data_IF_255086529438
#
_entry.id   IF_255086529438
#
_cell.length_a   1.000
_cell.length_b   1.000
_cell.length_c   1.000
_cell.angle_alpha   90.00
_cell.angle_beta   90.00
_cell.angle_gamma   90.00
#
_symmetry.space_group_name_H-M   'P 1'
#
loop_
_entity.id
_entity.type
_entity.pdbx_description
1 polymer ?
#
# COMPACT_ATOMS: atom_id res chain seq x y z
N UNK A 1 -7.65 6.03 -33.29
CA UNK A 1 -6.32 6.42 -33.54
C UNK A 1 -5.57 6.51 -31.85
N UNK A 2 -5.52 6.19 -31.03
CA UNK A 2 -4.26 6.34 -29.62
C UNK A 2 -2.93 6.85 -30.42
N UNK A 3 -3.10 8.11 -30.38
CA UNK A 3 -1.82 9.13 -30.50
C UNK A 3 -1.45 10.09 -29.82
N UNK A 4 -0.52 10.99 -29.88
CA UNK A 4 0.64 11.41 -28.82
C UNK A 4 -0.83 12.52 -28.27
N UNK A 5 -1.44 12.97 -29.61
CA UNK A 5 -2.78 13.98 -28.79
C UNK A 5 -4.07 13.33 -28.12
N UNK A 6 -4.20 12.06 -27.79
CA UNK A 6 -5.01 11.31 -26.39
C UNK A 6 -5.16 12.09 -25.37
N UNK A 7 -6.29 12.37 -24.94
CA UNK A 7 -6.61 13.07 -23.70
C UNK A 7 -6.81 11.94 -22.22
N UNK A 8 -6.76 10.57 -22.66
CA UNK A 8 -6.19 9.47 -21.93
C UNK A 8 -5.26 9.62 -21.12
N UNK A 9 -4.97 9.61 -19.36
CA UNK A 9 -4.04 10.08 -18.27
C UNK A 9 -4.34 8.81 -16.79
N UNK A 10 -3.49 8.77 -16.35
CA UNK A 10 -3.15 8.05 -15.24
C UNK A 10 -3.75 8.86 -14.23
N UNK A 11 -5.35 8.26 -13.40
CA UNK A 11 -5.79 8.71 -12.75
C UNK A 11 -7.02 9.45 -13.22
N UNK A 12 -7.37 9.44 -14.49
CA UNK A 12 -8.16 9.93 -14.92
C UNK A 12 -9.43 9.12 -14.80
N UNK A 13 -10.70 9.60 -14.04
CA UNK A 13 -11.67 9.26 -13.43
C UNK A 13 -12.46 9.08 -15.00
N UNK A 14 -13.41 7.99 -15.28
CA UNK A 14 -14.49 7.91 -16.62
C UNK A 14 -15.99 8.83 -16.26
N UNK A 15 -16.68 9.30 -16.93
CA UNK A 15 -17.88 10.11 -17.35
C UNK A 15 -18.66 8.38 -17.10
N UNK A 16 -19.84 8.58 -16.64
CA UNK A 16 -21.02 7.70 -16.17
C UNK A 16 -20.85 7.41 -18.12
N UNK A 17 -21.62 7.71 -18.95
CA UNK A 17 -21.94 7.14 -20.51
C UNK A 17 -20.42 6.40 -20.72
N UNK A 18 -19.11 7.05 -21.00
CA UNK A 18 -18.19 6.00 -21.05
C UNK A 18 -18.04 4.83 -20.39
N UNK A 19 -17.86 4.96 -19.05
CA UNK A 19 -17.97 3.36 -18.13
C UNK A 19 -19.32 2.49 -18.63
N UNK A 20 -20.56 2.66 -18.51
CA UNK A 20 -21.29 2.46 -19.42
C UNK A 20 -21.16 1.51 -21.03
N UNK A 21 -21.16 2.28 -21.57
CA UNK A 21 -20.43 1.67 -22.90
C UNK A 21 -19.10 0.82 -22.87
N UNK A 22 -18.18 0.75 -21.99
CA UNK A 22 -17.08 0.09 -22.09
C UNK A 22 -17.40 -0.87 -21.08
N UNK A 23 -18.38 -0.60 -19.57
CA UNK A 23 -18.54 -1.81 -19.00
C UNK A 23 -20.14 -2.33 -19.09
N UNK A 24 -20.70 -2.58 -20.16
CA UNK A 24 -22.67 -2.65 -19.90
C UNK A 24 -22.78 -3.50 -19.27
N UNK A 25 -22.15 -4.47 -18.19
CA UNK A 25 -22.91 -5.26 -17.43
C UNK A 25 -22.59 -4.77 -15.83
N UNK A 26 -22.22 -3.69 -15.80
CA UNK A 26 -22.12 -3.16 -13.96
C UNK A 26 -23.34 -2.58 -13.67
N UNK A 27 -24.89 -2.65 -14.23
CA UNK A 27 -25.91 -1.61 -14.10
C UNK A 27 -26.73 -2.35 -12.83
N UNK A 28 -26.28 -3.84 -12.27
CA UNK A 28 -27.62 -4.29 -11.68
C UNK A 28 -27.16 -3.77 -10.12
N UNK A 29 -26.94 -2.98 -9.79
CA UNK A 29 -26.78 -1.98 -8.53
C UNK A 29 -26.65 -0.39 -8.59
N UNK A 30 -27.77 0.07 -7.33
CA UNK A 30 -28.08 0.95 -7.27
C UNK A 30 -26.33 1.82 -6.79
N UNK A 31 -25.00 1.19 -6.94
CA UNK A 31 -24.04 1.84 -6.69
C UNK A 31 -22.84 1.69 -8.10
N UNK A 32 -23.96 2.22 -9.25
CA UNK A 32 -23.06 1.92 -10.13
C UNK A 32 -21.36 2.25 -10.20
N UNK A 33 -20.51 1.22 -10.32
CA UNK A 33 -18.90 1.69 -10.00
C UNK A 33 -18.22 2.90 -11.12
N UNK A 34 -18.09 3.18 -9.99
CA UNK A 34 -17.08 4.30 -10.94
C UNK A 34 -15.44 3.84 -11.74
N UNK A 35 -14.87 4.09 -13.14
CA UNK A 35 -14.05 3.49 -13.19
C UNK A 35 -12.39 4.86 -13.09
N UNK A 36 -11.27 4.30 -13.04
CA UNK A 36 -10.13 5.24 -12.62
C UNK A 36 -8.78 4.30 -13.66
N UNK A 37 -8.20 5.12 -14.74
CA UNK A 37 -7.50 4.58 -15.63
C UNK A 37 -6.22 4.65 -14.69
N UNK A 38 -5.67 3.29 -14.69
CA UNK A 38 -4.29 2.62 -13.42
C UNK A 38 -3.10 2.82 -14.66
N UNK A 39 -3.43 2.54 -16.17
CA UNK A 39 -2.10 2.40 -16.63
C UNK A 39 -1.27 3.85 -16.79
N UNK A 40 -0.19 4.13 -17.07
CA UNK A 40 1.04 5.16 -16.77
C UNK A 40 0.97 5.38 -18.25
N UNK A 41 0.84 6.93 -18.18
CA UNK A 41 0.87 8.13 -19.25
C UNK A 41 1.42 7.39 -20.84
N UNK A 42 2.59 7.32 -20.38
CA UNK A 42 3.90 6.74 -21.44
C UNK A 42 3.29 5.52 -22.03
N UNK A 43 2.63 4.64 -21.51
CA UNK A 43 2.09 3.56 -21.68
C UNK A 43 0.49 3.50 -22.67
N UNK A 44 -0.11 4.87 -22.37
CA UNK A 44 -1.14 4.88 -22.57
C UNK A 44 -0.70 5.36 -24.39
N UNK A 45 0.09 6.28 -24.44
CA UNK A 45 0.68 7.03 -25.54
C UNK A 45 1.68 5.74 -26.56
N UNK A 46 1.73 4.72 -25.73
CA UNK A 46 2.90 4.10 -26.55
C UNK A 46 2.42 3.17 -27.49
N UNK A 47 2.50 2.88 -29.09
CA UNK A 47 1.93 2.04 -29.74
C UNK A 47 2.49 0.80 -29.32
N UNK A 48 3.19 0.22 -28.77
CA UNK A 48 3.70 -1.48 -28.33
C UNK A 48 2.56 -1.67 -27.10
N UNK A 49 2.08 -0.92 -26.45
CA UNK A 49 1.13 -1.44 -25.11
C UNK A 49 -0.36 -1.29 -25.98
N UNK A 50 -1.19 -2.40 -26.06
CA UNK A 50 -2.42 -2.62 -26.52
C UNK A 50 -3.47 -2.31 -25.72
N UNK A 51 -3.20 -2.30 -24.26
CA UNK A 51 -4.31 -2.40 -23.80
C UNK A 51 -4.36 -1.18 -22.96
N UNK A 52 -5.60 -0.85 -21.80
CA UNK A 52 -5.04 0.30 -20.91
C UNK A 52 -5.73 -0.88 -19.60
N UNK A 53 -5.56 0.05 -18.70
CA UNK A 53 -5.87 -0.92 -17.48
C UNK A 53 -6.83 -0.02 -16.58
N UNK A 54 -7.91 -0.17 -15.92
CA UNK A 54 -8.88 0.40 -15.36
C UNK A 54 -9.16 -0.47 -13.87
N UNK A 55 -9.66 0.61 -13.31
CA UNK A 55 -9.89 -0.13 -11.79
C UNK A 55 -10.98 0.33 -11.50
N UNK A 56 -11.87 -0.59 -11.29
CA UNK A 56 -13.42 -0.71 -10.81
C UNK A 56 -13.39 -0.10 -8.92
N UNK A 57 -14.18 1.42 -9.02
CA UNK A 57 -14.19 1.64 -7.53
C UNK A 57 -15.48 2.25 -7.19
N UNK A 58 -15.78 2.90 -5.60
CA UNK A 58 -16.87 3.14 -5.16
C UNK A 58 -16.88 4.66 -4.40
N UNK A 59 -17.42 5.37 -4.67
CA UNK A 59 -17.42 6.78 -3.54
C UNK A 59 -17.37 6.45 -2.15
N UNK A 60 -16.52 7.01 -1.74
CA UNK A 60 -16.96 6.49 0.17
C UNK A 60 -16.99 8.00 0.51
N UNK A 61 -17.71 7.95 1.51
CA UNK A 61 -17.96 9.31 2.53
C UNK A 61 -16.93 9.11 3.82
N UNK A 62 -16.71 8.27 3.92
CA UNK A 62 -15.28 8.45 4.90
C UNK A 62 -14.16 7.58 4.74
N UNK A 63 -12.81 8.05 4.72
CA UNK A 63 -11.73 7.92 4.31
C UNK A 63 -11.31 7.05 5.80
N UNK A 64 -10.73 5.90 5.88
CA UNK A 64 -9.78 4.82 7.05
C UNK A 64 -8.61 5.73 6.41
N UNK A 65 -7.97 5.56 8.00
CA UNK A 65 -6.61 6.10 8.48
C UNK A 65 -5.40 4.73 7.79
N UNK A 66 -6.26 3.19 7.54
CA UNK A 66 -5.52 2.25 7.36
C UNK A 66 -5.65 1.90 5.97
N UNK A 67 -6.36 2.95 5.07
CA UNK A 67 -6.32 2.61 3.48
C UNK A 67 -5.58 4.44 2.71
N UNK A 68 -5.28 5.24 3.82
CA UNK A 68 -4.60 6.47 3.07
C UNK A 68 -3.02 5.94 3.01
N UNK A 69 -2.32 6.92 1.83
CA UNK A 69 -0.83 7.17 2.03
C UNK A 69 -0.39 5.34 1.61
N UNK A 70 -1.33 4.99 1.02
CA UNK A 70 -0.72 3.32 0.28
C UNK A 70 -0.18 2.42 1.12
N UNK A 71 -0.47 2.54 2.76
CA UNK A 71 -0.86 1.67 3.51
C UNK A 71 -0.82 0.29 3.26
N UNK A 72 -2.08 0.12 2.88
CA UNK A 72 -2.90 -1.07 2.40
C UNK A 72 -2.51 -1.53 1.31
N UNK A 73 -1.67 -2.37 0.62
CA UNK A 73 -1.54 -2.70 -0.81
C UNK A 73 -2.61 -3.80 -1.59
N UNK A 74 -3.82 -3.78 -0.69
CA UNK A 74 -4.75 -4.27 -1.46
C UNK A 74 -5.78 -3.12 -1.84
N UNK A 75 -5.91 -2.49 -0.81
CA UNK A 75 -7.06 -1.41 -0.79
C UNK A 75 -6.37 0.10 -0.75
N UNK A 76 -6.79 1.38 -1.12
CA UNK A 76 -6.41 2.57 -0.90
C UNK A 76 -7.75 3.34 -1.13
N UNK A 77 -7.82 4.47 -0.35
CA UNK A 77 -8.42 5.80 -0.61
C UNK A 77 -7.68 6.42 -1.09
N UNK A 78 -8.06 7.33 -2.19
CA UNK A 78 -7.19 8.52 -3.07
C UNK A 78 -8.71 9.51 -3.29
N UNK A 79 -7.80 10.76 -3.02
CA UNK A 79 -8.25 12.12 -3.06
C UNK A 79 -8.58 12.66 -4.57
N UNK A 80 -9.68 12.98 -5.01
CA UNK A 80 -10.04 13.58 -6.43
C UNK A 80 -10.90 14.66 -6.19
N UNK A 81 -10.09 15.72 -7.02
CA UNK A 81 -10.50 17.01 -6.90
C UNK A 81 -11.22 17.88 -8.28
N UNK A 82 -12.41 18.27 -8.48
CA UNK A 82 -12.49 19.39 -9.40
C UNK A 82 -12.15 21.19 -9.52
N UNK A 83 -12.32 22.14 -10.39
CA UNK A 83 -11.99 23.45 -10.44
C UNK A 83 -12.80 24.05 -10.16
N UNK A 84 -13.85 23.45 -8.86
CA UNK A 84 -14.67 24.01 -8.00
C UNK A 84 -14.44 23.90 -6.72
N UNK A 85 -13.46 22.87 -6.30
CA UNK A 85 -12.79 23.03 -5.05
C UNK A 85 -13.38 21.62 -4.07
N UNK A 86 -14.05 20.89 -5.52
CA UNK A 86 -15.00 20.13 -4.66
C UNK A 86 -14.23 18.64 -4.26
N UNK A 87 -14.12 17.64 -3.12
CA UNK A 87 -13.38 16.49 -3.33
C UNK A 87 -14.74 15.40 -3.80
N UNK A 88 -13.82 14.59 -4.26
CA UNK A 88 -14.40 13.01 -4.52
C UNK A 88 -13.62 12.32 -3.47
N UNK A 89 -14.40 11.40 -2.61
CA UNK A 89 -12.86 10.46 -2.37
C UNK A 89 -13.22 8.55 -2.61
N UNK A 90 -12.70 7.94 -3.11
CA UNK A 90 -12.73 7.20 -4.24
C UNK A 90 -11.58 5.40 -3.15
N UNK A 91 -12.58 4.93 -3.17
CA UNK A 91 -12.05 3.27 -2.51
C UNK A 91 -11.49 2.64 -4.14
N UNK A 92 -10.19 2.32 -4.37
CA UNK A 92 -9.98 1.51 -5.13
C UNK A 92 -9.39 -0.16 -4.47
N UNK A 93 -9.69 -1.32 -5.17
CA UNK A 93 -8.89 -2.23 -5.11
C UNK A 93 -8.23 -3.20 -5.77
N UNK A 94 -6.86 -3.78 -5.62
CA UNK A 94 -6.25 -4.22 -6.52
C UNK A 94 -6.67 -5.19 -7.28
N UNK A 95 -7.73 -6.20 -6.47
CA UNK A 95 -8.43 -6.91 -7.17
C UNK A 95 -9.75 -6.45 -8.57
N UNK A 96 -9.89 -5.52 -8.45
CA UNK A 96 -10.90 -4.67 -9.51
C UNK A 96 -10.23 -4.25 -10.58
N UNK A 97 -9.41 -4.35 -11.24
CA UNK A 97 -8.29 -4.27 -12.06
C UNK A 97 -8.85 -5.04 -13.58
N UNK A 98 -9.37 -4.16 -14.39
CA UNK A 98 -10.11 -4.76 -15.73
C UNK A 98 -9.02 -3.97 -17.11
N UNK A 99 -8.58 -4.90 -17.85
CA UNK A 99 -8.18 -4.76 -19.04
C UNK A 99 -8.64 -4.93 -20.10
N UNK A 100 -8.74 -3.37 -21.21
CA UNK A 100 -9.17 -3.10 -22.19
C UNK A 100 -8.53 -2.48 -23.24
N UNK A 101 -8.93 -3.83 -24.34
CA UNK A 101 -7.87 -3.15 -25.65
C UNK A 101 -8.28 -1.75 -25.95
N UNK A 102 -7.25 -0.88 -26.53
CA UNK A 102 -7.39 0.34 -27.07
C UNK A 102 -8.06 0.42 -28.39
N UNK A 103 -8.35 -0.91 -28.89
CA UNK A 103 -9.47 -0.55 -30.30
C UNK A 103 -10.79 -0.06 -29.32
N UNK A 104 -11.21 -1.22 -28.60
CA UNK A 104 -12.29 -0.66 -28.13
C UNK A 104 -12.77 1.01 -27.42
N UNK A 105 -11.41 1.24 -26.95
CA UNK A 105 -11.29 2.46 -26.45
C UNK A 105 -11.46 3.81 -27.84
N UNK A 106 -11.21 3.52 -28.49
CA UNK A 106 -11.12 4.63 -29.91
C UNK A 106 -12.68 4.75 -30.31
N UNK A 107 -13.58 3.83 -30.26
CA UNK A 107 -15.04 3.43 -29.83
C UNK A 107 -16.36 4.80 -28.95
N UNK A 108 -15.05 4.79 -27.79
CA UNK A 108 -15.74 5.70 -26.69
C UNK A 108 -14.89 7.55 -26.90
N UNK A 109 -15.81 8.61 -27.12
CA UNK A 109 -15.05 9.67 -27.07
C UNK A 109 -14.63 9.36 -25.14
N UNK A 110 -13.49 10.23 -25.04
CA UNK A 110 -13.02 9.85 -23.91
C UNK A 110 -13.50 11.51 -23.15
N UNK A 111 -14.75 10.99 -22.74
CA UNK A 111 -15.82 11.62 -21.65
C UNK A 111 -15.43 11.54 -20.27
N UNK A 112 -14.51 12.49 -19.88
CA UNK A 112 -13.69 12.19 -18.62
C UNK A 112 -14.54 12.83 -17.44
N UNK A 113 -14.57 12.51 -16.23
CA UNK A 113 -15.06 13.40 -15.37
C UNK A 113 -14.13 14.98 -15.48
N UNK A 114 -14.76 15.74 -14.63
CA UNK A 114 -14.41 17.09 -14.31
C UNK A 114 -13.54 16.97 -12.92
N UNK A 115 -13.44 15.41 -12.05
CA UNK A 115 -12.74 15.18 -11.24
C UNK A 115 -11.49 14.53 -11.90
N UNK A 116 -10.21 14.83 -10.88
CA UNK A 116 -9.02 14.95 -11.21
C UNK A 116 -8.15 14.70 -10.68
N UNK A 117 -6.91 13.49 -10.56
CA UNK A 117 -6.20 13.15 -9.39
C UNK A 117 -5.03 14.25 -9.54
N UNK A 118 -4.75 14.80 -8.50
CA UNK A 118 -3.37 15.34 -8.06
C UNK A 118 -2.49 14.82 -8.01
N UNK A 119 -1.02 15.27 -8.50
CA UNK A 119 -0.21 15.15 -8.75
C UNK A 119 0.62 14.10 -7.73
N UNK A 120 0.41 14.71 -6.34
CA UNK A 120 1.02 13.73 -4.93
C UNK A 120 0.08 12.75 -5.00
N UNK A 121 -1.07 12.74 -5.31
CA UNK A 121 -2.25 11.54 -5.07
C UNK A 121 -1.63 10.52 -6.47
N UNK A 122 -1.25 11.20 -7.20
CA UNK A 122 -1.09 10.00 -8.69
C UNK A 122 -0.01 9.44 -8.09
N UNK A 123 1.26 9.70 -7.33
CA UNK A 123 2.49 9.19 -6.91
C UNK A 123 2.03 8.53 -6.07
N UNK A 124 1.09 8.68 -5.22
CA UNK A 124 0.46 7.63 -4.20
C UNK A 124 -0.17 6.19 -4.80
N UNK A 125 -1.13 6.44 -5.90
CA UNK A 125 -1.50 5.51 -6.68
C UNK A 125 -0.33 5.02 -7.44
N UNK A 126 1.33 5.28 -7.79
CA UNK A 126 1.45 4.74 -8.68
C UNK A 126 2.69 3.66 -7.91
N UNK A 127 2.93 4.52 -6.41
CA UNK A 127 3.31 3.48 -5.17
C UNK A 127 2.83 2.17 -4.60
N UNK A 128 1.22 2.69 -4.60
CA UNK A 128 0.06 1.76 -4.42
C UNK A 128 0.15 0.41 -5.43
N UNK A 129 0.31 0.78 -6.58
CA UNK A 129 -0.03 -0.10 -7.93
C UNK A 129 1.36 -1.09 -7.68
N UNK A 130 2.55 -0.47 -7.55
CA UNK A 130 3.86 -1.22 -7.27
C UNK A 130 3.88 -1.94 -6.36
N UNK A 131 3.41 -1.61 -5.00
CA UNK A 131 3.06 -2.36 -3.85
C UNK A 131 2.70 -3.34 -3.47
N UNK A 132 1.70 -3.84 -4.35
CA UNK A 132 1.15 -5.06 -4.79
C UNK A 132 2.45 -6.18 -5.20
N UNK A 133 3.29 -5.71 -6.22
CA UNK A 133 3.79 -7.23 -6.51
C UNK A 133 5.75 -6.27 -5.29
N UNK A 134 5.88 -5.54 -4.97
CA UNK A 134 6.68 -5.40 -4.05
C UNK A 134 6.72 -6.27 -2.41
N UNK A 135 5.38 -6.45 -2.35
CA UNK A 135 5.44 -7.22 -1.09
C UNK A 135 6.42 -8.44 -0.80
N UNK A 136 6.94 -8.40 0.52
CA UNK A 136 7.83 -9.35 0.67
C UNK A 136 7.09 -10.70 1.30
N UNK A 137 7.43 -11.45 0.39
CA UNK A 137 7.57 -12.97 1.25
C UNK A 137 8.67 -13.45 2.26
N UNK A 138 8.09 -13.54 3.48
CA UNK A 138 9.27 -13.95 4.21
C UNK A 138 9.07 -14.87 4.76
N UNK A 139 10.02 -16.02 4.67
CA UNK A 139 10.47 -17.44 5.56
C UNK A 139 8.82 -17.91 6.09
N UNK A 140 7.94 -19.02 5.94
CA UNK A 140 7.06 -19.51 6.61
C UNK A 140 7.42 -19.75 8.14
N UNK A 141 9.02 -20.39 8.37
CA UNK A 141 9.47 -20.23 9.70
C UNK A 141 9.47 -18.93 11.02
N UNK A 142 9.75 -17.61 9.67
CA UNK A 142 9.90 -17.28 10.11
C UNK A 142 8.47 -16.02 10.70
N UNK A 143 7.56 -16.43 9.61
CA UNK A 143 6.78 -15.98 10.37
C UNK A 143 6.09 -16.68 11.20
N UNK A 144 5.72 -17.90 11.42
CA UNK A 144 5.22 -18.77 12.11
C UNK A 144 5.73 -18.10 13.71
N UNK A 145 7.31 -18.28 13.97
CA UNK A 145 7.73 -17.82 15.27
C UNK A 145 7.08 -15.73 15.32
N UNK A 146 6.80 -15.38 14.45
CA UNK A 146 6.36 -14.08 14.68
C UNK A 146 5.26 -14.10 15.13
N UNK A 147 4.16 -15.49 14.75
CA UNK A 147 2.57 -15.33 15.17
C UNK A 147 2.54 -15.87 16.33
N UNK A 148 3.52 -16.35 16.98
CA UNK A 148 3.54 -17.05 18.41
C UNK A 148 2.47 -16.26 19.00
N UNK A 149 2.22 -17.00 20.32
CA UNK A 149 1.59 -16.68 21.66
C UNK A 149 2.60 -16.21 22.64
N UNK A 150 2.65 -14.82 23.04
CA UNK A 150 3.69 -14.26 24.29
C UNK A 150 2.97 -14.13 25.38
N UNK A 151 2.06 -15.22 25.33
CA UNK A 151 1.33 -15.58 27.08
C UNK A 151 -0.16 -16.05 26.92
N UNK A 152 -0.90 -15.83 27.98
CA UNK A 152 -2.41 -16.01 27.61
C UNK A 152 -3.12 -15.39 26.83
N UNK A 153 -3.52 -16.04 25.86
CA UNK A 153 -3.88 -15.55 24.73
C UNK A 153 -3.66 -14.00 24.03
N UNK A 154 -2.14 -13.94 24.13
CA UNK A 154 -1.47 -12.55 23.57
C UNK A 154 -0.97 -12.92 22.33
N UNK A 155 -1.41 -12.59 21.02
CA UNK A 155 -0.23 -12.71 20.12
C UNK A 155 0.54 -12.15 19.55
N UNK A 156 1.97 -11.84 19.43
CA UNK A 156 3.30 -10.84 19.65
C UNK A 156 2.30 -9.50 18.26
N UNK A 157 1.90 -10.04 17.16
CA UNK A 157 1.69 -9.42 16.20
C UNK A 157 0.39 -8.13 17.17
N UNK A 158 -0.44 -8.75 17.63
CA UNK A 158 -1.69 -7.91 18.41
C UNK A 158 -0.97 -6.52 19.00
N UNK A 159 0.26 -7.35 20.43
CA UNK A 159 0.69 -6.38 20.85
C UNK A 159 1.70 -5.32 20.54
N UNK A 160 2.38 -5.84 19.38
CA UNK A 160 3.23 -5.14 18.14
C UNK A 160 1.82 -3.83 17.67
N UNK A 161 0.68 -4.07 17.12
CA UNK A 161 0.01 -3.31 16.82
C UNK A 161 -0.08 -2.39 18.09
N UNK A 162 -0.80 -2.32 18.46
CA UNK A 162 -1.23 -1.30 19.87
C UNK A 162 -0.19 -0.65 20.56
N UNK A 163 1.37 -1.29 20.35
CA UNK A 163 2.20 -0.14 21.05
C UNK A 163 2.46 0.64 19.82
N UNK A 164 2.25 0.35 18.16
CA UNK A 164 2.59 1.45 17.16
C UNK A 164 1.51 2.37 16.82
N UNK A 165 0.11 1.84 16.95
CA UNK A 165 -1.09 2.45 17.03
C UNK A 165 -0.86 4.11 17.31
N UNK A 166 -0.27 4.49 18.76
CA UNK A 166 -0.37 5.59 19.13
C UNK A 166 0.73 6.49 18.25
N UNK A 167 1.61 6.01 17.24
CA UNK A 167 2.67 6.60 16.58
C UNK A 167 2.36 6.88 15.43
N UNK A 168 1.50 5.84 14.68
CA UNK A 168 0.91 5.49 13.89
C UNK A 168 1.07 6.82 12.54
N UNK A 169 0.83 7.97 12.78
CA UNK A 169 0.88 9.19 11.83
C UNK A 169 2.30 9.47 12.06
N UNK A 170 3.12 9.53 12.92
CA UNK A 170 4.73 9.89 12.41
C UNK A 170 5.53 8.94 11.74
N UNK A 171 4.75 7.53 11.55
CA UNK A 171 5.66 6.50 10.49
C UNK A 171 4.90 6.09 9.56
N UNK A 172 6.03 6.51 8.29
CA UNK A 172 5.53 6.36 7.10
C UNK A 172 5.42 5.17 6.73
N UNK A 173 6.22 3.85 7.22
CA UNK A 173 6.46 2.81 6.96
C UNK A 173 7.53 1.89 7.71
N UNK A 174 7.40 0.34 7.84
CA UNK A 174 8.23 -0.35 8.84
C UNK A 174 8.84 -1.45 7.93
N UNK A 175 10.10 -1.42 8.21
CA UNK A 175 11.20 -2.33 7.32
C UNK A 175 11.66 -3.58 8.25
N UNK A 176 11.53 -4.87 7.53
CA UNK A 176 12.34 -5.65 8.38
C UNK A 176 13.41 -6.32 7.61
N UNK A 177 14.59 -6.21 7.87
CA UNK A 177 15.66 -7.07 7.72
C UNK A 177 16.26 -8.38 8.19
N UNK A 178 15.83 -9.53 7.45
CA UNK A 178 16.53 -10.83 7.96
C UNK A 178 18.29 -11.02 7.83
N UNK A 179 18.93 -10.24 6.81
CA UNK A 179 20.32 -10.23 6.40
C UNK A 179 20.01 -11.47 5.62
N UNK A 180 20.99 -12.67 5.41
CA UNK A 180 21.31 -13.88 4.68
C UNK A 180 19.63 -14.74 4.53
N UNK A 181 19.54 -14.69 6.07
CA UNK A 181 18.36 -15.24 5.89
C UNK A 181 16.71 -15.30 5.78
N UNK A 182 16.60 -13.78 4.52
CA UNK A 182 15.64 -13.01 4.31
C UNK A 182 14.76 -14.34 3.12
N UNK A 183 15.42 -15.67 2.44
CA UNK A 183 15.01 -16.78 1.73
C UNK A 183 15.16 -17.71 2.38
N UNK A 184 15.39 -18.09 3.11
CA UNK A 184 16.07 -19.36 3.90
C UNK A 184 14.95 -19.74 4.96
N UNK A 185 14.41 -20.96 5.24
CA UNK A 185 13.60 -21.45 6.12
C UNK A 185 14.48 -22.20 7.15
N UNK A 186 14.86 -21.67 8.31
CA UNK A 186 15.88 -22.15 9.41
C UNK A 186 15.24 -22.80 10.34
N UNK A 187 15.44 -23.92 10.43
CA UNK A 187 14.97 -24.82 11.46
C UNK A 187 14.67 -24.67 13.38
N UNK A 188 14.30 -25.50 14.02
CA UNK A 188 13.81 -25.03 15.35
C UNK A 188 15.04 -24.76 15.93
N UNK A 189 15.33 -24.08 16.63
CA UNK A 189 16.40 -23.59 17.41
C UNK A 189 17.70 -23.02 16.69
N UNK A 190 17.68 -22.64 15.46
CA UNK A 190 18.30 -21.87 14.72
C UNK A 190 17.55 -20.11 14.36
N UNK A 191 18.65 -19.34 15.17
CA UNK A 191 17.33 -18.30 15.35
C UNK A 191 17.35 -17.33 13.99
N UNK A 192 16.55 -16.16 13.87
CA UNK A 192 16.10 -15.25 12.65
C UNK A 192 16.75 -13.98 13.20
N UNK A 193 18.28 -13.14 12.80
CA UNK A 193 18.83 -12.55 13.04
C UNK A 193 17.66 -11.30 12.65
N UNK A 194 17.09 -10.26 13.03
CA UNK A 194 16.10 -9.12 12.99
C UNK A 194 16.77 -7.71 13.12
N UNK A 195 16.45 -6.91 11.59
CA UNK A 195 16.24 -5.60 12.20
C UNK A 195 15.25 -5.00 12.08
N UNK A 196 14.74 -3.88 12.54
CA UNK A 196 13.53 -3.26 12.80
C UNK A 196 13.79 -1.84 12.71
N UNK A 197 13.55 -1.16 10.90
CA UNK A 197 13.50 -0.30 10.69
C UNK A 197 12.02 0.76 10.67
N UNK A 198 11.81 1.67 11.59
CA UNK A 198 10.61 2.68 11.57
C UNK A 198 11.19 3.59 10.66
N UNK A 199 10.83 3.98 9.49
CA UNK A 199 11.08 5.06 9.12
C UNK A 199 9.60 6.33 9.16
N UNK A 200 10.29 7.27 9.27
CA UNK A 200 9.52 8.95 9.53
C UNK A 200 9.86 9.75 8.50
N UNK A 201 9.02 10.79 8.09
CA UNK A 201 8.96 11.40 7.41
C UNK A 201 9.93 12.65 8.08
N UNK A 202 10.71 12.86 7.16
CA UNK A 202 12.15 13.90 8.05
C UNK A 202 11.76 15.55 7.59
N UNK A 203 10.71 15.52 6.33
CA UNK A 203 10.50 16.71 5.14
C UNK A 203 9.38 17.69 5.83
N UNK A 204 8.01 16.87 6.34
CA UNK A 204 6.68 17.62 6.43
C UNK A 204 6.38 16.97 8.21
N UNK A 205 7.08 16.24 8.26
CA UNK A 205 6.62 14.98 9.67
C UNK A 205 7.08 15.82 10.55
N UNK A 206 8.21 16.55 11.06
CA UNK A 206 8.76 17.49 11.66
C UNK A 206 9.20 17.05 12.74
N UNK A 207 9.87 17.20 13.95
CA UNK A 207 10.09 16.85 15.40
C UNK A 207 9.38 15.62 15.75
N UNK A 208 7.81 15.70 15.52
CA UNK A 208 6.98 14.83 16.11
C UNK A 208 6.79 13.87 15.41
N UNK A 209 7.33 13.27 14.01
CA UNK A 209 7.25 12.00 13.01
C UNK A 209 8.53 11.54 14.00
N UNK A 210 9.64 12.08 13.96
CA UNK A 210 10.61 11.23 14.84
C UNK A 210 10.57 10.78 16.40
N UNK A 211 10.14 11.43 17.18
CA UNK A 211 9.80 11.03 18.32
C UNK A 211 8.91 10.13 18.34
N UNK A 212 7.80 10.12 17.28
CA UNK A 212 6.74 8.65 17.74
C UNK A 212 7.67 7.63 16.72
N UNK A 213 8.36 7.68 16.05
CA UNK A 213 8.93 6.63 15.24
C UNK A 213 10.20 5.90 16.57
N UNK A 214 10.53 6.97 17.51
CA UNK A 214 11.91 6.86 17.89
C UNK A 214 10.98 6.00 19.60
N UNK A 215 9.49 6.44 19.58
CA UNK A 215 9.14 5.70 20.79
C UNK A 215 8.43 4.27 20.13
N UNK A 216 7.99 4.40 19.01
CA UNK A 216 7.45 2.79 18.61
C UNK A 216 8.81 2.48 18.59
N UNK A 217 10.17 2.64 18.59
CA UNK A 217 11.20 1.39 18.41
C UNK A 217 11.66 0.90 19.95
N UNK A 218 11.53 1.87 20.53
CA UNK A 218 11.55 1.34 21.92
C UNK A 218 10.93 0.52 22.37
N UNK A 219 9.71 0.82 22.14
CA UNK A 219 8.42 0.02 22.89
C UNK A 219 8.44 -1.47 22.18
N UNK A 220 8.62 -1.55 20.92
CA UNK A 220 9.07 -3.07 20.57
C UNK A 220 10.16 -3.39 20.53
N UNK A 221 11.11 -2.86 20.57
CA UNK A 221 12.22 -3.64 21.15
C UNK A 221 12.58 -4.24 22.70
N UNK A 222 11.39 -3.34 23.46
CA UNK A 222 11.02 -3.97 24.67
C UNK A 222 10.11 -5.19 24.78
N UNK A 223 9.51 -5.20 23.92
CA UNK A 223 8.17 -6.14 22.94
C UNK A 223 8.97 -7.39 22.94
N UNK A 224 10.06 -7.29 21.81
CA UNK A 224 10.86 -8.30 21.44
C UNK A 224 11.71 -9.02 22.92
N UNK A 225 12.33 -8.19 23.23
CA UNK A 225 12.85 -8.52 24.68
C UNK A 225 12.48 -9.54 25.66
N UNK A 226 11.24 -9.06 25.29
CA UNK A 226 10.15 -10.12 26.39
C UNK A 226 9.72 -11.12 25.76
N UNK A 227 9.58 -11.12 24.86
CA UNK A 227 8.43 -12.10 23.45
C UNK A 227 9.75 -13.56 23.02
N UNK A 228 10.80 -13.10 22.86
CA UNK A 228 11.65 -14.06 22.44
C UNK A 228 12.95 -14.30 23.08
N UNK A 229 13.24 -15.41 23.50
CA UNK A 229 14.88 -15.65 23.83
C UNK A 229 15.98 -15.94 22.57
N UNK A 230 16.70 -16.23 22.41
CA UNK A 230 18.11 -16.07 21.68
C UNK A 230 17.90 -17.10 20.66
N UNK A 231 16.82 -17.92 20.41
CA UNK A 231 17.28 -19.51 19.84
C UNK A 231 16.09 -18.99 18.73
N UNK A 232 14.98 -18.13 18.30
CA UNK A 232 14.04 -17.85 17.42
C UNK A 232 13.94 -16.89 16.85
N UNK A 233 14.38 -15.43 17.16
CA UNK A 233 14.23 -14.62 16.78
C UNK A 233 15.23 -13.52 17.36
N UNK A 234 16.74 -13.05 16.47
CA UNK A 234 17.24 -12.40 17.70
C UNK A 234 16.93 -10.72 17.30
N UNK A 235 16.83 -9.89 18.09
CA UNK A 235 16.09 -8.57 17.23
C UNK A 235 17.80 -7.63 17.52
N UNK A 236 18.81 -7.73 16.49
CA UNK A 236 19.86 -7.13 16.35
C UNK A 236 19.55 -5.59 16.52
N UNK A 237 18.54 -4.92 16.11
CA UNK A 237 18.33 -3.07 16.37
C UNK A 237 16.92 -2.89 15.55
N UNK A 238 16.28 -1.92 16.38
CA UNK A 238 15.15 -1.15 15.81
C UNK A 238 15.23 0.47 16.34
N UNK A 239 15.27 0.52 14.98
CA UNK A 239 15.50 1.85 14.77
C UNK A 239 14.64 2.81 14.52
N UNK A 240 14.64 3.88 14.63
CA UNK A 240 13.75 5.26 14.07
C UNK A 240 15.11 5.97 13.12
N UNK A 241 14.23 6.19 11.57
CA UNK A 241 15.03 6.23 10.26
C UNK A 241 14.49 7.59 9.67
N UNK A 242 15.23 8.75 9.33
CA UNK A 242 14.48 9.40 8.17
C UNK A 242 14.51 8.56 7.01
N UNK A 243 13.57 9.07 6.05
CA UNK A 243 12.83 8.59 5.01
C UNK A 243 14.02 9.02 3.97
N UNK A 244 14.92 10.44 3.89
CA UNK A 244 15.69 11.00 3.42
C UNK A 244 17.48 10.16 3.88
N UNK A 245 16.95 8.99 4.90
CA UNK A 245 18.75 8.66 4.92
C UNK A 245 18.34 6.88 4.58
N UNK A 246 17.77 6.50 4.40
CA UNK A 246 17.15 5.44 3.57
C UNK A 246 17.88 4.99 2.24
N UNK A 247 18.80 4.42 2.03
CA UNK A 247 20.21 4.28 1.06
C UNK A 247 19.50 3.45 0.17
N UNK A 248 19.67 2.79 -1.34
CA UNK A 248 19.33 2.57 -1.95
C UNK A 248 20.26 1.18 -1.49
N UNK A 249 21.11 1.08 -1.28
CA UNK A 249 21.67 -0.69 -1.16
C UNK A 249 20.76 -1.31 0.45
N UNK A 250 20.22 -0.46 0.97
CA UNK A 250 19.20 -0.63 2.48
C UNK A 250 17.61 -1.25 1.50
N UNK A 251 17.07 -0.42 0.50
CA UNK A 251 15.64 -0.75 0.18
C UNK A 251 16.03 -2.38 -0.69
N UNK A 252 16.92 -2.52 -1.06
CA UNK A 252 17.41 -3.31 -1.81
C UNK A 252 17.34 -4.92 -1.25
N UNK A 253 17.91 -4.59 0.46
CA UNK A 253 18.04 -5.64 1.86
C UNK A 253 16.73 -5.97 2.27
N UNK A 254 16.01 -4.82 2.66
CA UNK A 254 14.64 -4.39 3.59
C UNK A 254 13.74 -4.77 2.92
N UNK A 255 12.42 -5.30 3.92
CA UNK A 255 11.67 -6.00 3.05
C UNK A 255 10.60 -4.76 3.86
N UNK A 256 9.42 -4.43 3.05
CA UNK A 256 8.01 -3.41 3.97
C UNK A 256 7.37 -4.49 4.63
N UNK A 257 7.29 -4.80 6.23
CA UNK A 257 6.41 -5.30 6.69
C UNK A 257 5.22 -4.67 6.66
N UNK A 258 4.15 -5.46 6.55
CA UNK A 258 2.39 -4.32 6.34
C UNK A 258 2.06 -4.83 7.60
N UNK A 259 1.17 -4.53 8.42
CA UNK A 259 0.37 -4.90 9.84
C UNK A 259 -0.91 -5.24 8.73
N UNK A 260 -1.11 -5.47 7.57
CA UNK A 260 -2.06 -6.25 6.99
C UNK A 260 -2.23 -7.60 6.83
N UNK A 261 -0.94 -7.61 6.84
CA UNK A 261 -1.11 -9.63 7.33
C UNK A 261 -1.75 -10.09 7.98
N UNK A 262 -2.52 -9.20 9.16
CA UNK A 262 -3.03 -9.71 10.32
C UNK A 262 -4.70 -9.37 10.14
N UNK A 263 -5.18 -9.06 9.22
CA UNK A 263 -6.51 -8.69 9.49
C UNK A 263 -7.25 -9.94 8.36
N UNK A 264 -6.72 -11.11 8.69
CA UNK A 264 -7.67 -12.07 7.85
C UNK A 264 -8.33 -12.74 8.85
N UNK A 265 -8.32 -12.57 9.96
CA UNK A 265 -9.15 -13.79 10.97
C UNK A 265 -10.68 -12.21 11.08
N UNK A 266 -10.93 -11.81 11.33
CA UNK A 266 -12.32 -11.48 11.30
C UNK A 266 -13.08 -12.15 10.31
N UNK A 267 -13.93 -12.93 10.97
CA UNK A 267 -14.91 -13.94 10.95
C UNK A 267 -16.05 -13.61 9.53
N UNK A 268 -15.96 -14.82 8.52
CA UNK A 268 -16.89 -14.81 8.00
C UNK A 268 -18.63 -14.90 8.54
#
# INVERSE_FOLDING_TARGET
>A
MFGTDSSWRQGCLLAEKSATTLFPHSEESQNAPMFVVVTHDCDILSPKEKKIEFIACQEISVCSPEFVGAKNPRKIHLKFSNKEDQELYLELQQCNKISVDKGDLESVSADLSNFYLAENEKDLLKQWLAARYGRPAFPNAFEARLRKDIGKRKKLEDEFRKKVAPHANGILAIFFDLNDSRYSELEDGDPYFLKIIFAYDAMEGGPSARKAAESAAIEIEALFASAFDDTEIILESCLAVADTDISLAALRRISQWRLEHLSYEAKS
#
